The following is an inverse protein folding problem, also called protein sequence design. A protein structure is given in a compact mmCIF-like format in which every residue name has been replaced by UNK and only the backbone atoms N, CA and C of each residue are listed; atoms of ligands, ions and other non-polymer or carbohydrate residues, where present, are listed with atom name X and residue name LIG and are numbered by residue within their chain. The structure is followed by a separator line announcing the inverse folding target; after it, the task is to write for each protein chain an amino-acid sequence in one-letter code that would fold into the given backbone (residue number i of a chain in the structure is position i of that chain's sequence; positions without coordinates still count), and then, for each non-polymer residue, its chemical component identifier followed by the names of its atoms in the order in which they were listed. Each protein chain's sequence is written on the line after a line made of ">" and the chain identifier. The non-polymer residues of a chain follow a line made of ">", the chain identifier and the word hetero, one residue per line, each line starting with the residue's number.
data_IF_188065271513
#
_entry.id   IF_188065271513
#
_cell.length_a   1.000
_cell.length_b   1.000
_cell.length_c   1.000
_cell.angle_alpha   90.00
_cell.angle_beta   90.00
_cell.angle_gamma   90.00
#
_symmetry.space_group_name_H-M   'P 1'
#
loop_
_entity.id
_entity.type
_entity.pdbx_description
1 polymer ?
#
# COMPACT_ATOMS: atom_id res chain seq x y z
N UNK A 1 -22.78 -6.83 2.99
CA UNK A 1 -23.09 -6.96 4.33
C UNK A 1 -21.86 -6.30 4.89
N UNK A 2 -22.28 -5.08 5.52
CA UNK A 2 -21.93 -3.79 6.36
C UNK A 2 -20.63 -4.45 7.37
N UNK A 3 -20.29 -5.69 7.62
CA UNK A 3 -19.40 -5.91 8.60
C UNK A 3 -18.00 -6.08 7.35
N UNK A 4 -18.44 -6.68 6.32
CA UNK A 4 -17.08 -7.33 5.47
C UNK A 4 -16.75 -5.63 4.64
N UNK A 5 -16.92 -4.41 4.74
CA UNK A 5 -16.85 -3.57 4.40
C UNK A 5 -16.35 -2.69 4.84
N UNK A 6 -16.30 -2.72 6.16
CA UNK A 6 -15.81 -2.40 7.32
C UNK A 6 -14.20 -2.79 7.89
N UNK A 7 -14.35 -4.81 7.64
CA UNK A 7 -13.18 -4.86 7.72
C UNK A 7 -11.92 -4.57 6.78
N UNK A 8 -12.86 -4.39 5.46
CA UNK A 8 -11.61 -4.03 4.12
C UNK A 8 -11.00 -2.74 4.63
N UNK A 9 -11.93 -1.65 5.03
CA UNK A 9 -11.24 -0.76 5.03
C UNK A 9 -10.53 -0.34 6.25
N UNK A 10 -10.52 -1.05 7.42
CA UNK A 10 -9.65 -0.87 9.03
C UNK A 10 -8.18 -1.99 7.76
N UNK A 11 -8.67 -3.00 7.00
CA UNK A 11 -7.41 -3.66 6.46
C UNK A 11 -6.35 -2.76 5.52
N UNK A 12 -6.88 -1.79 4.72
CA UNK A 12 -6.44 -0.90 4.34
C UNK A 12 -6.00 0.08 4.62
N UNK A 13 -5.76 0.60 5.68
CA UNK A 13 -5.42 1.54 7.19
C UNK A 13 -4.18 1.01 7.41
N UNK A 14 -4.61 -0.36 7.98
CA UNK A 14 -3.22 -1.00 8.25
C UNK A 14 -2.35 -1.16 6.98
N UNK A 15 -2.75 -1.77 6.14
CA UNK A 15 -1.67 -1.62 4.84
C UNK A 15 -0.78 -0.15 4.23
N UNK A 16 -1.49 0.77 4.31
CA UNK A 16 -0.99 2.20 4.69
C UNK A 16 0.37 2.15 5.51
N UNK A 17 -0.14 1.83 6.88
CA UNK A 17 0.96 2.42 8.25
C UNK A 17 1.91 1.67 7.84
N UNK A 18 2.07 0.10 7.54
CA UNK A 18 2.92 -0.36 7.29
C UNK A 18 3.93 -0.35 5.87
N UNK A 19 3.26 -0.10 5.33
CA UNK A 19 4.35 0.73 3.75
C UNK A 19 4.71 1.86 4.57
N UNK A 20 4.15 2.65 4.73
CA UNK A 20 4.43 4.18 5.32
C UNK A 20 6.01 3.47 6.54
N UNK A 21 5.83 2.82 7.48
CA UNK A 21 6.68 2.06 8.35
C UNK A 21 8.02 1.99 7.64
N UNK A 22 7.21 1.04 6.54
CA UNK A 22 8.73 0.22 5.32
C UNK A 22 9.27 1.09 4.71
N UNK A 23 8.79 2.04 4.40
CA UNK A 23 9.18 3.47 3.79
C UNK A 23 10.21 4.59 4.30
N UNK A 24 9.82 4.63 5.71
CA UNK A 24 10.42 5.18 6.57
C UNK A 24 11.95 4.58 6.60
N UNK A 25 11.89 3.00 7.23
CA UNK A 25 12.91 2.49 7.16
C UNK A 25 13.77 2.15 6.31
N UNK A 26 13.22 1.92 4.78
CA UNK A 26 13.97 2.00 4.40
C UNK A 26 14.53 3.56 3.74
N UNK A 27 14.05 4.71 3.96
CA UNK A 27 14.86 6.09 3.44
C UNK A 27 15.74 6.41 4.70
N UNK A 28 15.74 5.49 6.53
CA UNK A 28 16.93 5.99 7.54
C UNK A 28 18.01 5.23 6.99
N UNK A 29 17.69 3.72 6.09
CA UNK A 29 18.97 2.81 6.10
C UNK A 29 19.69 3.69 4.83
N UNK A 30 19.18 4.85 4.21
CA UNK A 30 19.71 5.05 2.93
C UNK A 30 19.54 4.34 2.01
N UNK A 31 18.73 3.60 1.94
CA UNK A 31 18.33 2.37 0.51
C UNK A 31 16.98 3.26 -0.22
N UNK A 32 16.34 4.08 0.10
CA UNK A 32 15.01 4.32 -0.59
C UNK A 32 15.65 5.00 -2.26
N UNK A 33 15.41 4.04 -3.35
CA UNK A 33 15.70 4.56 -4.65
C UNK A 33 14.51 5.42 -5.23
N UNK A 34 15.44 6.68 -5.36
CA UNK A 34 14.06 7.59 -5.97
C UNK A 34 13.49 7.00 -7.19
N UNK A 35 13.24 6.13 -7.63
CA UNK A 35 12.70 5.77 -8.94
C UNK A 35 10.99 5.84 -8.58
N UNK A 36 9.82 6.32 -9.33
CA UNK A 36 8.81 6.67 -8.96
C UNK A 36 8.42 5.13 -8.70
N UNK A 37 7.50 4.86 -8.63
CA UNK A 37 7.00 3.91 -8.11
C UNK A 37 6.09 3.05 -9.95
N UNK A 38 6.63 2.66 -10.61
CA UNK A 38 6.05 1.87 -11.61
C UNK A 38 4.81 1.43 -11.58
N UNK A 39 3.94 2.42 -11.79
CA UNK A 39 2.17 2.04 -11.75
C UNK A 39 2.03 0.27 -12.62
N UNK A 40 1.75 -0.48 -11.74
CA UNK A 40 1.17 -2.03 -11.80
C UNK A 40 0.18 -1.80 -12.14
N UNK A 41 -0.28 -1.58 -13.59
CA UNK A 41 -1.00 -1.57 -14.62
C UNK A 41 -1.75 -2.62 -13.99
N UNK A 42 -3.41 -3.17 -13.51
CA UNK A 42 -3.59 -3.98 -12.47
C UNK A 42 -4.87 -4.41 -13.70
N UNK A 43 -4.55 -5.02 -14.82
CA UNK A 43 -5.06 -5.59 -15.72
C UNK A 43 -6.60 -6.17 -15.15
N UNK A 44 -7.37 -5.78 -14.46
CA UNK A 44 -8.97 -6.25 -13.53
C UNK A 44 -9.45 -4.85 -13.66
N UNK A 45 -10.10 -4.30 -14.53
CA UNK A 45 -11.73 -3.77 -14.57
C UNK A 45 -11.99 -3.85 -16.09
N UNK A 46 -12.13 -5.49 -16.22
CA UNK A 46 -13.02 -5.68 -17.02
C UNK A 46 -14.09 -6.95 -16.83
N UNK A 47 -15.44 -7.49 -16.11
CA UNK A 47 -15.89 -7.85 -16.69
C UNK A 47 -17.23 -7.55 -15.38
#
# INVERSE_FOLDING_TARGET
>A
MAMKRWSDDELRSLNGQIEFVLRDALRRAGRLRERPPEAIETEEQKK
#
